data_IF_942316592819
#
_entry.id   IF_942316592819
#
_cell.length_a   1.000
_cell.length_b   1.000
_cell.length_c   1.000
_cell.angle_alpha   90.00
_cell.angle_beta   90.00
_cell.angle_gamma   90.00
#
_symmetry.space_group_name_H-M   'P 1'
#
loop_
_entity.id
_entity.type
_entity.pdbx_description
1 polymer ?
#
# COMPACT_ATOMS: atom_id res chain seq x y z
N UNK A 1 3.40 31.45 23.31
CA UNK A 1 2.67 30.63 24.08
C UNK A 1 2.35 29.56 23.09
N UNK A 2 2.64 27.96 22.89
CA UNK A 2 2.25 27.15 22.67
C UNK A 2 1.22 26.55 23.19
N UNK A 3 0.42 26.67 22.85
CA UNK A 3 -1.04 25.49 23.35
C UNK A 3 -0.13 24.46 23.93
N UNK A 4 -0.78 23.80 25.25
CA UNK A 4 -0.60 22.80 25.80
C UNK A 4 -1.46 22.02 25.28
N UNK A 5 -0.65 20.96 24.51
CA UNK A 5 -1.22 19.53 23.82
C UNK A 5 -1.85 18.66 24.45
N UNK A 6 -2.51 18.90 25.93
CA UNK A 6 -3.04 17.76 26.74
C UNK A 6 -4.05 17.18 26.36
N UNK A 7 -5.08 17.89 25.24
CA UNK A 7 -6.06 17.49 24.78
C UNK A 7 -6.68 16.96 23.20
N UNK A 8 -5.25 16.44 22.75
CA UNK A 8 -5.49 15.76 21.55
C UNK A 8 -5.61 14.25 21.76
N UNK A 9 -6.93 14.12 22.05
CA UNK A 9 -7.35 12.61 22.69
C UNK A 9 -7.38 11.65 21.27
N UNK A 10 -6.04 11.37 20.63
CA UNK A 10 -5.83 10.33 19.36
C UNK A 10 -6.77 8.93 20.15
N UNK A 11 -7.78 8.10 19.67
CA UNK A 11 -8.33 7.07 20.12
C UNK A 11 -6.93 5.70 20.03
N UNK A 12 -7.17 4.65 20.87
CA UNK A 12 -6.65 3.55 20.81
C UNK A 12 -6.62 3.03 19.38
N UNK A 13 -5.37 2.22 19.17
CA UNK A 13 -5.35 1.48 17.70
C UNK A 13 -4.82 2.53 16.53
N UNK A 14 -5.09 3.77 16.44
CA UNK A 14 -5.01 5.11 15.51
C UNK A 14 -3.29 4.73 15.17
N UNK A 15 -2.54 3.82 13.83
CA UNK A 15 -1.27 4.61 13.57
C UNK A 15 -1.09 5.65 13.76
N UNK A 16 -0.28 6.61 14.32
CA UNK A 16 0.59 7.72 13.97
C UNK A 16 1.81 7.31 13.23
N UNK A 17 1.91 7.88 12.72
CA UNK A 17 3.52 8.49 11.97
C UNK A 17 4.09 9.37 12.97
N UNK A 18 5.42 8.69 13.55
CA UNK A 18 6.34 9.40 14.22
C UNK A 18 7.30 9.40 14.08
N UNK A 19 8.22 10.39 14.19
CA UNK A 19 9.55 11.04 13.79
C UNK A 19 10.85 10.23 13.89
N UNK A 20 10.41 9.15 14.98
CA UNK A 20 11.90 8.75 15.66
C UNK A 20 11.91 7.38 16.23
N UNK A 21 12.75 6.52 15.76
CA UNK A 21 13.16 5.31 15.68
C UNK A 21 12.44 4.28 17.12
N UNK A 22 13.01 4.81 18.40
CA UNK A 22 12.44 4.76 19.55
C UNK A 22 11.21 4.96 19.95
N UNK A 23 10.37 3.97 19.93
CA UNK A 23 8.88 4.14 20.64
C UNK A 23 8.74 5.04 22.00
N UNK A 24 7.89 6.18 21.96
CA UNK A 24 8.20 6.75 23.83
C UNK A 24 7.10 5.66 24.38
N UNK A 25 7.34 6.22 25.72
CA UNK A 25 6.75 5.35 27.16
C UNK A 25 4.75 5.79 26.43
N UNK A 26 4.23 4.61 26.52
CA UNK A 26 2.62 4.22 26.03
C UNK A 26 2.36 4.29 25.22
N UNK A 27 3.12 4.09 23.92
CA UNK A 27 3.33 3.71 22.84
C UNK A 27 3.54 2.52 22.53
N UNK A 28 3.39 1.44 21.47
CA UNK A 28 3.62 0.14 20.43
C UNK A 28 4.42 0.75 18.85
N UNK A 29 5.03 0.11 18.59
CA UNK A 29 5.77 0.26 17.40
C UNK A 29 4.77 -0.93 16.21
N UNK A 30 4.28 -0.39 15.36
CA UNK A 30 3.52 -1.66 14.18
C UNK A 30 4.35 -2.02 13.65
N UNK A 31 4.76 -3.39 14.11
CA UNK A 31 5.95 -4.02 13.57
C UNK A 31 5.71 -5.43 13.61
N UNK A 32 4.17 -5.74 13.60
CA UNK A 32 3.66 -6.82 14.15
C UNK A 32 4.15 -7.69 15.88
N UNK A 33 4.35 -6.82 16.55
CA UNK A 33 4.73 -7.51 17.90
C UNK A 33 3.14 -7.70 18.52
N UNK A 34 2.72 -9.05 19.06
CA UNK A 34 1.67 -9.13 20.13
C UNK A 34 1.92 -8.40 21.32
N UNK A 35 0.52 -7.97 21.84
CA UNK A 35 0.57 -7.41 23.17
C UNK A 35 -0.78 -8.42 24.16
N UNK A 36 -0.22 -8.08 25.57
CA UNK A 36 -1.21 -8.46 26.61
C UNK A 36 -2.47 -7.56 26.38
N UNK A 37 -3.79 -8.53 25.77
CA UNK A 37 -4.86 -8.23 25.47
C UNK A 37 -5.76 -7.61 27.10
N UNK A 38 -5.64 -8.34 28.58
CA UNK A 38 -5.72 -7.71 29.56
C UNK A 38 -5.19 -6.54 29.89
N UNK A 39 -3.57 -6.31 29.35
CA UNK A 39 -3.32 -5.34 29.69
C UNK A 39 -3.59 -3.69 28.83
N UNK A 40 -3.74 -4.19 27.92
CA UNK A 40 -4.46 -3.25 27.23
C UNK A 40 -5.62 -3.09 26.41
N UNK A 41 -6.96 -3.73 26.96
CA UNK A 41 -8.01 -4.00 26.50
C UNK A 41 -8.73 -3.03 25.89
N UNK A 42 -8.40 -1.12 25.88
CA UNK A 42 -8.69 -0.94 24.37
C UNK A 42 -8.37 -0.73 23.42
N UNK A 43 -6.80 -1.64 23.00
CA UNK A 43 -5.89 -1.65 22.23
C UNK A 43 -6.28 -3.32 21.52
N UNK A 44 -7.13 -4.03 22.45
CA UNK A 44 -7.44 -5.31 22.16
C UNK A 44 -8.44 -4.56 21.30
N UNK A 45 -9.50 -4.29 21.51
CA UNK A 45 -10.88 -3.64 21.04
C UNK A 45 -10.34 -3.29 19.35
N UNK A 46 -9.78 -2.59 19.34
CA UNK A 46 -8.68 -2.18 18.04
C UNK A 46 -8.38 -3.19 17.23
N UNK A 47 -7.83 -4.21 18.02
CA UNK A 47 -6.75 -5.02 17.21
C UNK A 47 -7.06 -6.60 17.91
N UNK A 48 -8.21 -7.43 17.49
CA UNK A 48 -8.80 -8.47 17.81
C UNK A 48 -7.89 -9.90 18.09
N UNK A 49 -6.75 -9.42 17.12
CA UNK A 49 -6.18 -10.75 17.78
C UNK A 49 -4.98 -10.70 18.22
N UNK A 50 -4.75 -9.26 18.84
CA UNK A 50 -3.65 -9.04 20.05
C UNK A 50 -2.16 -8.66 19.64
N UNK A 51 -2.24 -8.33 18.09
CA UNK A 51 -1.27 -7.92 17.79
C UNK A 51 -1.27 -6.79 16.74
N UNK A 52 -0.28 -6.21 16.92
CA UNK A 52 -0.27 -4.57 15.91
C UNK A 52 -0.24 -5.18 14.70
N UNK A 53 -0.95 -3.97 13.62
CA UNK A 53 -0.21 -4.55 12.53
C UNK A 53 1.00 -4.23 12.25
N UNK A 54 2.25 -4.89 11.36
CA UNK A 54 3.52 -4.57 10.93
C UNK A 54 3.13 -3.46 9.36
N UNK A 55 3.87 -2.45 9.77
CA UNK A 55 3.31 -1.32 8.48
C UNK A 55 5.07 -0.69 7.95
N UNK A 56 5.89 -1.41 8.24
CA UNK A 56 6.88 -1.29 7.89
C UNK A 56 7.13 -1.08 6.34
N UNK A 57 7.58 0.15 5.47
CA UNK A 57 7.32 -0.50 4.11
C UNK A 57 5.98 -0.17 3.52
N UNK A 58 5.15 0.38 4.32
CA UNK A 58 3.07 -0.29 3.89
C UNK A 58 2.92 1.31 3.52
N UNK A 59 1.75 1.14 2.58
CA UNK A 59 1.16 2.41 2.53
C UNK A 59 -0.27 2.56 2.86
N UNK A 60 -0.76 3.09 3.53
CA UNK A 60 -2.04 2.94 4.61
C UNK A 60 -3.16 3.76 3.23
N UNK A 61 -4.19 2.71 2.90
CA UNK A 61 -4.73 3.19 2.11
C UNK A 61 -6.64 3.13 3.27
N UNK A 62 -7.64 3.53 2.57
CA UNK A 62 -8.74 3.95 2.97
C UNK A 62 -9.67 2.66 2.32
N UNK A 63 -10.33 1.96 3.60
CA UNK A 63 -11.07 0.44 3.69
C UNK A 63 -12.11 0.89 2.36
N UNK A 64 -12.79 0.14 1.62
CA UNK A 64 -13.70 0.22 0.04
C UNK A 64 -14.76 0.33 1.15
N UNK A 65 -15.52 -0.16 2.00
CA UNK A 65 -16.64 0.22 2.90
C UNK A 65 -17.72 -0.21 2.10
N UNK A 66 -17.56 -1.27 0.96
CA UNK A 66 -19.29 -1.21 0.36
C UNK A 66 -18.99 -0.02 -1.15
N UNK A 67 -18.11 0.95 -0.78
CA UNK A 67 -18.08 1.79 -2.22
C UNK A 67 -18.37 0.88 -3.79
N UNK A 68 -17.37 -0.19 -3.68
CA UNK A 68 -17.24 -0.83 -5.12
C UNK A 68 -15.80 -0.28 -5.20
N UNK A 69 -14.63 0.25 -5.05
CA UNK A 69 -13.86 0.48 -5.71
C UNK A 69 -12.58 -0.38 -5.67
N UNK A 70 -12.55 -1.21 -4.44
CA UNK A 70 -11.95 -2.35 -4.39
C UNK A 70 -12.67 -3.13 -3.11
N UNK A 71 -13.53 -3.95 -4.00
CA UNK A 71 -14.81 -4.99 -3.21
C UNK A 71 -13.96 -6.35 -2.88
N UNK A 72 -14.28 -7.00 -1.82
CA UNK A 72 -14.17 -7.88 -1.08
C UNK A 72 -12.74 -7.89 -0.26
N UNK A 73 -12.39 -6.55 -0.48
CA UNK A 73 -11.35 -6.25 0.41
C UNK A 73 -11.55 -5.93 2.38
N UNK A 74 -10.98 -6.82 2.88
CA UNK A 74 -10.91 -6.94 4.75
C UNK A 74 -10.52 -5.72 4.99
N UNK A 75 -10.69 -5.22 5.94
CA UNK A 75 -10.20 -4.20 7.20
C UNK A 75 -8.64 -5.12 7.62
N UNK A 76 -7.59 -3.86 7.31
CA UNK A 76 -6.14 -4.54 8.20
C UNK A 76 -5.42 -5.38 7.03
N UNK A 77 -6.12 -6.73 5.86
CA UNK A 77 -5.49 -6.86 4.78
C UNK A 77 -4.37 -6.18 4.66
N UNK A 78 -3.24 -7.34 3.64
CA UNK A 78 -2.09 -7.28 3.32
C UNK A 78 -2.42 -7.40 1.66
N UNK A 79 -1.95 -6.16 0.68
CA UNK A 79 -1.93 -6.40 -0.55
C UNK A 79 -0.61 -6.06 -1.09
N UNK A 80 -0.10 -7.30 -1.97
CA UNK A 80 0.83 -6.67 -2.70
C UNK A 80 0.81 -5.51 -3.99
N UNK A 81 1.75 -4.67 -3.96
CA UNK A 81 1.94 -3.28 -4.70
C UNK A 81 1.56 -4.25 -6.41
N UNK A 82 0.60 -3.64 -7.31
CA UNK A 82 0.50 -3.62 -8.64
C UNK A 82 0.86 -2.53 -9.63
N UNK A 83 1.39 -2.53 -10.49
CA UNK A 83 1.68 -1.99 -11.61
C UNK A 83 0.67 -2.59 -12.53
N UNK A 84 -0.01 -1.49 -13.57
CA UNK A 84 -0.99 -1.91 -14.48
C UNK A 84 -0.24 -2.37 -15.52
N UNK A 85 -0.44 -3.14 -16.49
CA UNK A 85 0.31 -4.06 -16.93
C UNK A 85 0.35 -3.23 -18.63
N UNK A 86 1.55 -2.99 -19.00
CA UNK A 86 1.58 -2.11 -20.13
C UNK A 86 1.64 -2.92 -21.11
N UNK A 87 0.60 -4.14 -22.06
CA UNK A 87 0.31 -4.63 -22.88
C UNK A 87 0.51 -3.67 -24.02
N UNK A 88 1.57 -3.56 -24.55
CA UNK A 88 1.49 -3.29 -26.07
C UNK A 88 1.42 -4.82 -27.28
N UNK A 89 0.53 -4.43 -27.68
CA UNK A 89 0.07 -5.29 -29.01
C UNK A 89 0.46 -5.16 -29.86
N UNK A 90 1.55 -6.18 -30.64
CA UNK A 90 2.24 -5.93 -31.90
C UNK A 90 1.62 -6.20 -32.93
N UNK A 91 1.26 -5.04 -33.81
CA UNK A 91 0.21 -5.22 -35.16
C UNK A 91 0.77 -6.24 -36.18
N UNK A 92 0.14 -7.44 -35.93
CA UNK A 92 0.62 -8.25 -37.43
C UNK A 92 -0.15 -9.76 -37.63
N UNK A 93 -1.41 -9.18 -38.08
CA UNK A 93 -2.61 -10.29 -38.14
C UNK A 93 -3.75 -10.41 -37.93
N UNK A 94 -4.47 -10.54 -38.46
CA UNK A 94 -5.94 -9.76 -38.04
C UNK A 94 -6.73 -10.89 -36.85
N UNK A 95 -6.05 -11.79 -35.80
CA UNK A 95 -6.60 -12.71 -35.33
C UNK A 95 -6.44 -12.28 -33.76
N UNK A 96 -7.18 -11.61 -33.46
CA UNK A 96 -7.70 -10.79 -32.01
C UNK A 96 -8.62 -12.20 -31.35
N UNK A 97 -8.95 -12.81 -32.24
CA UNK A 97 -9.85 -13.97 -31.80
C UNK A 97 -9.88 -14.60 -30.23
N UNK A 98 -8.63 -14.30 -29.97
CA UNK A 98 -8.52 -15.37 -29.02
C UNK A 98 -8.16 -15.10 -27.36
N UNK A 99 -9.23 -13.19 -27.33
CA UNK A 99 -9.66 -13.23 -26.20
C UNK A 99 -8.71 -13.27 -24.81
N UNK A 100 -7.52 -13.09 -25.09
CA UNK A 100 -6.55 -13.73 -23.94
C UNK A 100 -5.95 -12.25 -23.45
N UNK A 101 -6.31 -10.87 -24.00
CA UNK A 101 -5.92 -10.10 -23.68
C UNK A 101 -7.07 -9.13 -22.35
N UNK A 102 -6.81 -8.15 -21.63
CA UNK A 102 -7.37 -6.99 -21.07
C UNK A 102 -7.72 -6.31 -22.12
N UNK A 103 -9.02 -5.66 -22.24
CA UNK A 103 -9.02 -4.46 -22.87
C UNK A 103 -8.75 -3.52 -21.70
N UNK A 104 -8.05 -2.89 -21.71
CA UNK A 104 -7.45 -1.71 -21.01
C UNK A 104 -8.08 -0.11 -21.19
N UNK A 105 -9.03 -0.11 -22.42
CA UNK A 105 -8.79 1.05 -23.05
C UNK A 105 -7.91 2.26 -23.58
N UNK A 106 -6.54 1.38 -23.38
CA UNK A 106 -5.11 2.11 -24.23
C UNK A 106 -4.48 2.00 -25.12
N UNK A 107 -4.15 2.41 -25.95
CA UNK A 107 -3.57 1.93 -27.58
C UNK A 107 -2.14 2.85 -27.30
N UNK A 108 -1.71 2.29 -27.34
CA UNK A 108 0.33 2.82 -27.86
C UNK A 108 0.88 2.21 -29.37
N UNK A 109 0.82 3.21 -30.14
CA UNK A 109 2.11 2.74 -31.30
C UNK A 109 3.32 2.48 -30.68
N UNK A 110 3.97 1.41 -31.75
CA UNK A 110 5.18 1.18 -31.43
C UNK A 110 5.71 1.16 -33.17
N UNK A 111 6.58 2.11 -33.40
CA UNK A 111 8.02 2.40 -34.27
C UNK A 111 8.29 0.55 -34.84
N UNK A 112 8.38 0.63 -36.33
CA UNK A 112 9.24 -0.48 -36.51
C UNK A 112 10.66 0.02 -36.68
N UNK A 113 11.72 -0.75 -36.44
CA UNK A 113 12.71 -0.76 -36.95
C UNK A 113 13.02 -0.77 -38.31
N UNK A 114 13.86 -0.71 -39.24
CA UNK A 114 14.13 -1.26 -40.83
C UNK A 114 14.18 -2.51 -40.99
N UNK A 115 13.33 -3.73 -40.22
CA UNK A 115 13.61 -5.22 -40.49
C UNK A 115 12.75 -5.88 -39.89
N UNK A 116 11.19 -5.25 -39.73
CA UNK A 116 10.45 -6.17 -39.68
C UNK A 116 9.58 -6.60 -38.45
N UNK A 117 10.93 -6.39 -37.33
CA UNK A 117 10.47 -6.81 -35.58
C UNK A 117 10.18 -5.26 -35.20
N UNK A 118 9.49 -5.90 -34.36
CA UNK A 118 8.71 -5.37 -33.45
C UNK A 118 9.11 -5.75 -32.21
N UNK A 119 10.43 -4.07 -31.47
CA UNK A 119 11.10 -4.58 -30.27
C UNK A 119 10.49 -3.53 -29.48
N UNK A 120 9.98 -4.43 -28.17
CA UNK A 120 9.45 -3.59 -26.88
C UNK A 120 11.01 -3.31 -26.45
N UNK A 121 11.48 -2.49 -26.10
CA UNK A 121 12.37 -2.28 -25.15
C UNK A 121 11.67 -1.44 -24.16
N UNK A 122 10.95 -2.66 -23.73
CA UNK A 122 11.45 -2.10 -22.12
C UNK A 122 12.21 -1.70 -21.55
N UNK A 123 12.75 -0.32 -20.89
CA UNK A 123 13.93 -0.05 -20.26
C UNK A 123 13.91 -1.11 -19.34
N UNK A 124 14.90 -1.80 -18.95
CA UNK A 124 14.92 -2.18 -17.95
C UNK A 124 15.79 -0.88 -17.07
N UNK A 125 14.52 -0.32 -16.44
CA UNK A 125 15.12 0.75 -15.84
C UNK A 125 15.66 -0.23 -14.49
N UNK A 126 16.88 0.26 -14.30
CA UNK A 126 18.17 0.03 -13.31
C UNK A 126 17.07 0.89 -11.88
N UNK A 127 16.19 0.40 -11.47
CA UNK A 127 15.04 0.89 -10.40
C UNK A 127 14.77 2.47 -10.58
N UNK A 128 14.32 2.54 -11.52
CA UNK A 128 13.36 4.31 -11.65
C UNK A 128 12.25 3.69 -11.03
N UNK A 129 12.62 3.65 -9.66
CA UNK A 129 11.28 3.03 -8.78
C UNK A 129 9.60 4.07 -9.27
N UNK A 130 8.97 3.27 -9.42
CA UNK A 130 7.34 3.85 -9.59
C UNK A 130 6.94 3.88 -8.45
N UNK A 131 7.68 4.38 -7.49
CA UNK A 131 7.15 5.15 -5.84
C UNK A 131 7.11 6.18 -5.24
N UNK A 132 5.87 6.58 -5.07
CA UNK A 132 5.56 8.39 -5.06
C UNK A 132 6.88 8.45 -4.14
N UNK A 133 7.28 9.28 -3.91
CA UNK A 133 8.48 10.31 -2.76
C UNK A 133 7.73 10.01 -2.00
N UNK A 134 8.61 9.77 -0.45
CA UNK A 134 8.20 9.64 0.61
C UNK A 134 8.98 9.70 1.64
N UNK A 135 8.78 10.29 2.67
CA UNK A 135 9.87 10.51 3.42
C UNK A 135 9.87 9.21 5.06
N UNK A 136 10.13 8.81 5.36
CA UNK A 136 10.29 7.40 6.15
C UNK A 136 10.07 8.13 7.51
N UNK A 137 8.68 7.22 8.10
CA UNK A 137 7.96 7.83 9.46
C UNK A 137 8.23 6.31 10.18
N UNK A 138 8.24 6.04 11.60
CA UNK A 138 7.77 5.13 12.37
C UNK A 138 6.35 5.18 12.30
N UNK A 139 5.61 3.98 12.58
CA UNK A 139 4.20 3.96 12.93
C UNK A 139 4.42 3.19 14.52
N UNK A 140 3.52 4.11 15.02
CA UNK A 140 3.40 3.49 16.40
C UNK A 140 1.58 3.68 16.37
N UNK A 141 1.60 3.24 17.81
CA UNK A 141 -0.14 3.25 18.72
C UNK A 141 0.24 3.49 20.08
N UNK A 142 -0.96 3.59 20.78
CA UNK A 142 -1.30 4.42 21.85
C UNK A 142 -1.68 2.81 22.67
N UNK A 143 -0.95 2.74 23.35
CA UNK A 143 -1.22 1.34 24.18
C UNK A 143 -2.77 1.51 24.96
N UNK A 144 -3.11 2.58 25.39
CA UNK A 144 -3.81 2.53 26.72
C UNK A 144 -4.79 3.76 26.27
#
# INVERSE_FOLDING_TARGET
MLAMLDDINVPVGVPLPYPHRYTPVGYLTCNGQTFDKSLYPKLAEAYPDGRVPDLRGEFIRGWDDSRGVDSGRRILSYQEGQAPVSAIAGYWGNNWNDNKHRDTGFSAATGTNNGSFHTIIQEYESQRETRPRNIAFNYIVRAA
#
